data_IF_314670637222
#
_entry.id   IF_314670637222
#
_cell.length_a   1.000
_cell.length_b   1.000
_cell.length_c   1.000
_cell.angle_alpha   90.00
_cell.angle_beta   90.00
_cell.angle_gamma   90.00
#
_symmetry.space_group_name_H-M   'P 1'
#
loop_
_entity.id
_entity.type
_entity.pdbx_description
1 polymer ?
#
# COMPACT_ATOMS: atom_id res chain seq x y z
N UNK A 1 -17.94 -15.72 -11.92
CA UNK A 1 -17.68 -14.65 -12.55
C UNK A 1 -18.34 -13.73 -11.42
N UNK A 2 -18.27 -13.51 -9.93
CA UNK A 2 -19.73 -12.71 -9.52
C UNK A 2 -18.58 -11.68 -8.65
N UNK A 3 -19.27 -10.19 -9.05
CA UNK A 3 -18.95 -9.14 -7.82
C UNK A 3 -17.91 -8.29 -8.46
N UNK A 4 -17.62 -7.96 -9.97
CA UNK A 4 -17.31 -6.60 -9.95
C UNK A 4 -18.18 -5.34 -10.06
N UNK A 5 -18.31 -4.18 -9.34
CA UNK A 5 -18.76 -3.55 -9.52
C UNK A 5 -18.63 -2.40 -10.97
N UNK A 6 -19.65 -2.02 -11.60
CA UNK A 6 -19.39 -1.21 -12.84
C UNK A 6 -18.77 0.37 -12.48
N UNK A 7 -19.30 0.35 -11.16
CA UNK A 7 -18.51 1.58 -10.72
C UNK A 7 -17.40 1.73 -10.25
N UNK A 8 -16.73 2.77 -11.22
CA UNK A 8 -14.70 3.05 -10.84
C UNK A 8 -14.82 3.45 -9.32
N UNK A 9 -15.79 4.49 -8.95
CA UNK A 9 -15.43 5.25 -7.67
C UNK A 9 -16.81 4.46 -6.50
N UNK A 10 -16.18 3.98 -5.60
CA UNK A 10 -16.46 2.93 -4.23
C UNK A 10 -15.86 3.71 -3.50
N UNK A 11 -16.50 3.56 -2.26
CA UNK A 11 -16.09 3.66 -1.04
C UNK A 11 -14.52 3.25 -0.89
N UNK A 12 -14.38 2.19 -0.52
CA UNK A 12 -13.10 1.47 -0.51
C UNK A 12 -12.04 2.37 -1.60
N UNK A 13 -12.15 2.66 -2.67
CA UNK A 13 -10.99 3.35 -3.42
C UNK A 13 -10.91 4.74 -2.85
N UNK A 14 -11.88 5.49 -2.54
CA UNK A 14 -11.16 6.20 -1.90
C UNK A 14 -10.78 6.34 -0.44
N UNK A 15 -11.54 5.56 0.27
CA UNK A 15 -10.25 5.09 1.15
C UNK A 15 -9.09 5.10 0.96
N UNK A 16 -8.78 3.92 0.00
CA UNK A 16 -7.14 3.61 -0.71
C UNK A 16 -6.71 4.89 -1.04
N UNK A 17 -7.24 5.61 -1.65
CA UNK A 17 -6.49 7.27 -2.24
C UNK A 17 -6.01 8.01 -1.22
N UNK A 18 -6.88 8.12 -0.28
CA UNK A 18 -6.85 8.87 1.20
C UNK A 18 -5.37 8.39 2.11
N UNK A 19 -5.56 7.24 1.59
CA UNK A 19 -3.97 6.60 2.19
C UNK A 19 -2.98 7.07 1.67
N UNK A 20 -3.11 6.65 0.31
CA UNK A 20 -1.81 7.16 -0.10
C UNK A 20 -1.42 8.66 -0.12
N UNK A 21 -2.28 9.70 0.00
CA UNK A 21 -2.89 11.09 0.34
C UNK A 21 -1.57 11.41 1.54
N UNK A 22 -2.38 10.37 2.68
CA UNK A 22 -1.49 10.84 4.04
C UNK A 22 -0.17 10.16 4.07
N UNK A 23 0.02 8.89 3.79
CA UNK A 23 1.19 8.39 3.58
C UNK A 23 2.56 9.20 3.06
N UNK A 24 1.84 10.09 1.31
CA UNK A 24 2.89 11.15 1.22
C UNK A 24 2.96 12.39 1.93
N UNK A 25 1.84 12.77 2.62
CA UNK A 25 1.93 14.12 3.53
C UNK A 25 2.94 13.33 4.57
N UNK A 26 2.89 12.15 5.57
CA UNK A 26 3.65 11.86 6.09
C UNK A 26 5.06 11.46 5.71
N UNK A 27 5.47 11.29 4.83
CA UNK A 27 6.91 11.23 4.07
C UNK A 27 7.57 12.84 3.91
N UNK A 28 6.32 13.92 3.67
CA UNK A 28 7.05 15.21 3.82
C UNK A 28 7.87 15.69 5.43
N UNK A 29 6.21 15.22 5.84
CA UNK A 29 6.29 15.87 7.51
C UNK A 29 7.32 15.08 8.68
N UNK A 30 7.87 13.90 7.90
CA UNK A 30 9.23 13.11 8.88
C UNK A 30 10.35 14.23 8.68
N UNK A 31 10.52 14.83 7.43
CA UNK A 31 11.89 15.84 7.29
C UNK A 31 12.02 17.09 8.13
N UNK A 32 10.94 17.59 9.11
CA UNK A 32 10.80 18.23 10.05
C UNK A 32 11.09 17.45 11.43
N UNK A 33 11.55 17.71 12.28
CA UNK A 33 11.95 16.91 13.40
C UNK A 33 10.57 16.95 14.75
N UNK A 34 9.89 17.98 14.63
CA UNK A 34 8.96 18.44 15.57
C UNK A 34 8.15 17.80 15.21
N UNK A 35 7.69 17.69 13.73
CA UNK A 35 6.55 16.97 13.10
C UNK A 35 6.56 15.48 12.96
N UNK A 36 7.36 14.69 13.45
CA UNK A 36 7.84 13.48 13.19
C UNK A 36 6.25 12.73 13.63
N UNK A 37 6.23 13.27 15.67
CA UNK A 37 5.19 12.38 16.00
C UNK A 37 4.04 12.27 15.23
N UNK A 38 3.17 13.39 14.27
CA UNK A 38 2.61 13.51 13.60
C UNK A 38 2.13 12.76 12.53
N UNK A 39 3.56 12.75 11.60
CA UNK A 39 4.15 11.51 10.61
C UNK A 39 3.43 10.49 11.25
N UNK A 40 3.94 9.77 12.10
CA UNK A 40 3.54 8.83 12.87
C UNK A 40 2.57 8.49 13.10
N UNK A 41 1.58 9.46 13.86
CA UNK A 41 0.24 9.04 13.72
C UNK A 41 -0.88 8.95 12.52
N UNK A 42 -0.02 10.05 11.59
CA UNK A 42 -1.14 9.60 10.35
C UNK A 42 -0.95 8.00 9.65
N UNK A 43 0.58 7.83 9.86
CA UNK A 43 0.97 6.23 9.13
C UNK A 43 0.15 5.28 9.84
N UNK A 44 -0.29 5.57 11.34
CA UNK A 44 -1.14 4.71 12.23
C UNK A 44 -2.38 4.22 11.62
N UNK A 45 -2.91 5.50 11.59
CA UNK A 45 -4.13 6.04 10.71
C UNK A 45 -4.31 5.23 9.40
N UNK A 46 -3.40 5.54 8.31
CA UNK A 46 -3.30 5.29 7.48
C UNK A 46 -3.52 3.73 6.75
N UNK A 47 -2.44 3.00 8.32
CA UNK A 47 -2.49 1.10 8.58
C UNK A 47 -3.78 0.90 8.81
N UNK A 48 -4.76 1.69 9.49
CA UNK A 48 -6.01 1.41 10.37
C UNK A 48 -7.38 1.45 8.96
N UNK A 49 -6.88 2.53 7.79
CA UNK A 49 -7.81 2.43 7.17
C UNK A 49 -7.58 1.16 5.83
N UNK A 50 -6.38 1.10 5.66
CA UNK A 50 -6.55 -0.77 5.26
C UNK A 50 -7.38 -1.74 5.49
N UNK A 51 -7.62 -2.06 6.63
CA UNK A 51 -8.26 -2.92 7.37
C UNK A 51 -9.88 -2.47 7.21
N UNK A 52 -10.49 -1.45 7.40
CA UNK A 52 -11.44 -1.05 7.26
C UNK A 52 -11.76 -1.18 5.44
N UNK A 53 -11.20 -0.19 4.76
CA UNK A 53 -11.75 -0.68 3.56
C UNK A 53 -11.75 -2.04 2.65
N UNK A 54 -10.91 -2.38 3.00
CA UNK A 54 -10.93 -4.12 2.85
C UNK A 54 -12.49 -4.94 3.55
N UNK A 55 -11.90 -4.73 4.85
CA UNK A 55 -13.58 -5.52 5.64
C UNK A 55 -14.82 -4.77 4.87
N UNK A 56 -14.83 -3.30 4.45
CA UNK A 56 -16.09 -2.85 3.86
C UNK A 56 -16.09 -3.43 2.21
N UNK A 57 -15.20 -3.14 1.26
CA UNK A 57 -15.34 -4.13 -0.01
C UNK A 57 -16.02 -5.22 0.25
N UNK A 58 -14.95 -6.34 1.37
CA UNK A 58 -15.85 -7.82 1.28
C UNK A 58 -17.11 -7.91 1.70
N UNK A 59 -17.96 -6.58 2.96
CA UNK A 59 -19.44 -7.28 3.11
C UNK A 59 -20.38 -6.36 2.47
N UNK A 60 -19.94 -5.54 1.69
CA UNK A 60 -20.82 -4.96 0.77
C UNK A 60 -20.34 -5.08 -0.63
N UNK A 61 -19.85 -6.50 -1.13
CA UNK A 61 -19.50 -6.58 -2.58
C UNK A 61 -18.93 -5.80 -3.69
N UNK A 62 -18.44 -4.35 -2.88
CA UNK A 62 -18.29 -2.99 -3.55
C UNK A 62 -16.19 -3.61 -3.72
N UNK A 63 -15.96 -4.81 -4.96
CA UNK A 63 -14.91 -5.29 -5.36
C UNK A 63 -15.05 -4.09 -6.77
N UNK A 64 -13.84 -3.48 -6.93
CA UNK A 64 -13.40 -2.94 -8.14
C UNK A 64 -12.23 -3.17 -8.98
N UNK A 65 -12.17 -2.88 -10.17
CA UNK A 65 -10.86 -3.50 -10.99
C UNK A 65 -9.75 -2.73 -10.57
N UNK A 66 -10.24 -0.84 -10.96
CA UNK A 66 -9.42 0.08 -9.91
C UNK A 66 -8.65 0.15 -8.15
N UNK A 67 -9.69 -0.22 -7.55
CA UNK A 67 -9.46 -1.06 -6.55
C UNK A 67 -8.22 -1.81 -6.34
N UNK A 68 -8.36 -3.04 -6.99
CA UNK A 68 -7.27 -4.50 -6.68
C UNK A 68 -6.25 -3.88 -7.53
N UNK A 69 -5.96 -2.64 -8.36
CA UNK A 69 -4.78 -2.70 -8.62
C UNK A 69 -4.19 -1.74 -7.31
N UNK A 70 -4.63 -0.42 -7.07
CA UNK A 70 -4.82 0.94 -6.03
C UNK A 70 -4.27 0.07 -4.72
N UNK A 71 -4.52 -1.06 -4.55
CA UNK A 71 -4.64 -1.48 -3.13
C UNK A 71 -3.08 -2.07 -2.91
N UNK A 72 -2.41 -2.95 -4.08
CA UNK A 72 -1.20 -3.17 -4.13
C UNK A 72 -0.16 -1.81 -4.17
N UNK A 73 -0.68 -0.80 -4.62
CA UNK A 73 -0.19 0.01 -4.80
C UNK A 73 0.02 1.44 -3.55
N UNK A 74 -1.03 1.82 -3.02
CA UNK A 74 -0.82 1.64 -1.68
C UNK A 74 -0.21 1.18 -0.62
N UNK A 75 -0.13 -0.11 -0.70
CA UNK A 75 0.69 -0.83 0.89
C UNK A 75 2.55 0.05 0.08
N UNK A 76 3.13 -0.23 -0.82
CA UNK A 76 4.18 0.01 -1.25
C UNK A 76 4.47 1.51 -1.17
N UNK A 77 3.66 2.30 -1.48
CA UNK A 77 3.94 3.61 -0.68
C UNK A 77 3.90 3.74 0.66
N UNK A 78 2.69 3.02 1.90
CA UNK A 78 3.23 3.29 3.19
C UNK A 78 4.70 2.86 3.41
N UNK A 79 4.54 1.29 2.71
CA UNK A 79 5.96 0.76 3.49
C UNK A 79 7.18 1.27 3.12
N UNK A 80 7.08 2.04 1.85
CA UNK A 80 8.68 3.27 1.69
C UNK A 80 8.88 4.38 2.51
N UNK A 81 7.16 4.28 2.78
CA UNK A 81 7.17 5.76 3.85
C UNK A 81 7.71 5.40 5.08
N UNK A 82 6.99 4.02 5.66
CA UNK A 82 7.60 3.61 6.45
C UNK A 82 9.16 3.43 6.56
N UNK A 83 10.14 3.31 6.24
CA UNK A 83 11.21 2.91 5.71
C UNK A 83 12.12 3.89 5.86
N UNK A 84 11.54 4.84 5.30
CA UNK A 84 12.57 6.27 5.37
C UNK A 84 12.25 7.00 6.49
N UNK A 85 11.15 6.81 6.94
CA UNK A 85 10.91 7.76 8.76
C UNK A 85 12.12 6.74 9.60
N UNK A 86 12.22 5.66 9.65
CA UNK A 86 13.04 4.38 9.91
C UNK A 86 14.47 4.89 9.93
N UNK A 87 14.71 4.97 8.06
CA UNK A 87 15.92 5.16 7.94
C UNK A 87 16.47 7.04 8.25
N UNK A 88 15.35 7.61 8.35
CA UNK A 88 15.87 8.81 9.16
C UNK A 88 16.15 9.01 10.62
N UNK A 89 15.47 7.87 11.28
CA UNK A 89 15.86 8.13 12.60
C UNK A 89 17.59 7.49 12.99
N UNK A 90 17.52 5.95 12.34
CA UNK A 90 18.85 5.87 12.78
C UNK A 90 20.65 6.25 11.29
N UNK A 91 20.10 6.72 10.41
CA UNK A 91 20.69 7.15 9.54
C UNK A 91 22.36 6.87 9.51
N UNK A 92 22.60 5.89 9.33
CA UNK A 92 23.44 4.81 9.33
C UNK A 92 23.61 4.06 7.41
N UNK A 93 24.26 4.11 7.11
CA UNK A 93 24.87 3.75 5.74
C UNK A 93 24.18 2.70 5.33
N UNK A 94 24.72 1.64 6.16
CA UNK A 94 24.04 0.18 6.21
C UNK A 94 22.68 -0.03 6.17
N UNK A 95 21.69 0.73 6.96
CA UNK A 95 20.53 0.50 7.23
C UNK A 95 19.84 1.36 5.85
N UNK A 96 20.20 2.33 4.99
CA UNK A 96 19.84 2.70 3.60
C UNK A 96 20.39 1.94 2.69
N UNK A 97 21.19 1.35 2.40
CA UNK A 97 21.50 -0.15 1.83
C UNK A 97 20.24 -1.21 2.07
N UNK A 98 20.26 -2.08 3.37
CA UNK A 98 19.20 -2.84 3.81
C UNK A 98 17.56 -2.13 2.89
N UNK A 99 17.45 -1.02 3.36
CA UNK A 99 16.30 -0.60 2.79
C UNK A 99 15.83 -0.29 1.51
N UNK A 100 17.19 -0.17 0.54
CA UNK A 100 16.99 -0.39 -0.66
C UNK A 100 16.87 -1.76 -1.46
N UNK A 101 17.63 -2.65 -0.93
CA UNK A 101 17.81 -4.02 -1.20
C UNK A 101 16.18 -4.43 -0.82
N UNK A 102 15.28 -4.11 0.57
CA UNK A 102 13.58 -4.35 0.29
C UNK A 102 13.00 -4.02 -0.51
N UNK A 103 13.50 -2.78 -0.84
CA UNK A 103 12.26 -1.94 -1.94
C UNK A 103 12.67 -2.59 -3.51
N UNK A 104 13.74 -3.22 -3.79
CA UNK A 104 14.26 -3.83 -5.04
C UNK A 104 13.53 -5.07 -5.17
N UNK A 105 13.74 -5.41 -4.29
CA UNK A 105 12.80 -6.61 -3.77
C UNK A 105 11.41 -6.52 -3.76
N UNK A 106 11.12 -5.84 -3.58
CA UNK A 106 9.18 -5.40 -3.46
C UNK A 106 9.38 -5.18 -5.07
N UNK A 107 9.79 -4.38 -5.92
CA UNK A 107 9.67 -4.17 -7.07
C UNK A 107 10.03 -5.41 -8.02
N UNK A 108 11.00 -5.55 -7.79
CA UNK A 108 11.13 -7.77 -8.69
C UNK A 108 10.25 -8.30 -8.57
N UNK A 109 9.96 -8.62 -7.31
CA UNK A 109 8.59 -9.70 -7.12
C UNK A 109 7.30 -9.08 -7.66
N UNK A 110 7.01 -7.94 -7.85
CA UNK A 110 6.00 -6.86 -8.33
C UNK A 110 5.70 -7.50 -9.97
N UNK A 111 7.09 -6.98 -10.58
CA UNK A 111 7.35 -7.34 -11.62
C UNK A 111 7.12 -9.03 -11.96
N UNK A 112 7.93 -9.76 -11.13
CA UNK A 112 7.87 -11.04 -11.85
C UNK A 112 6.04 -11.43 -11.53
N UNK A 113 5.07 -11.08 -10.73
CA UNK A 113 3.81 -11.15 -10.27
C UNK A 113 3.35 -11.27 -11.82
N UNK A 114 3.64 -9.83 -11.92
CA UNK A 114 2.64 -9.08 -13.30
C UNK A 114 2.82 -9.96 -14.58
N UNK A 115 4.33 -10.26 -14.88
CA UNK A 115 4.74 -11.09 -16.36
C UNK A 115 3.94 -12.48 -16.17
N UNK A 116 4.17 -13.29 -14.84
CA UNK A 116 4.01 -14.71 -14.59
C UNK A 116 1.72 -14.10 -14.72
N UNK A 117 1.22 -13.47 -14.39
CA UNK A 117 -0.07 -13.18 -14.54
C UNK A 117 -0.57 -12.94 -16.08
N UNK A 118 0.36 -12.40 -16.73
CA UNK A 118 0.50 -11.97 -18.35
C UNK A 118 0.46 -13.59 -19.09
N UNK A 119 1.77 -14.21 -18.66
CA UNK A 119 1.89 -15.85 -19.59
C UNK A 119 1.22 -16.84 -19.03
N UNK A 120 0.49 -16.56 -18.09
CA UNK A 120 -0.06 -17.79 -17.73
C UNK A 120 -1.75 -18.65 -17.66
N UNK A 121 -2.09 -16.63 -18.10
CA UNK A 121 -3.79 -16.65 -18.19
C UNK A 121 -4.40 -17.00 -17.14
N UNK A 122 -3.76 -18.39 -15.74
CA UNK A 122 -4.25 -18.74 -14.95
C UNK A 122 -4.61 -17.42 -13.56
N UNK A 123 -5.70 -16.66 -13.35
CA UNK A 123 -6.43 -16.04 -12.43
C UNK A 123 -6.07 -17.22 -11.20
N UNK A 124 -5.20 -16.93 -10.52
CA UNK A 124 -5.11 -17.57 -8.93
C UNK A 124 -6.01 -16.54 -8.21
N UNK A 125 -7.41 -16.91 -7.75
CA UNK A 125 -7.86 -16.29 -6.75
C UNK A 125 -7.56 -16.52 -5.70
N UNK A 126 -6.99 -15.47 -4.56
CA UNK A 126 -6.57 -15.20 -3.62
C UNK A 126 -7.56 -16.25 -2.95
N UNK A 127 -6.78 -17.51 -2.08
CA UNK A 127 -7.28 -17.98 -0.81
C UNK A 127 -7.86 -17.49 0.34
N UNK A 128 -8.85 -18.22 1.21
CA UNK A 128 -9.16 -17.25 1.87
C UNK A 128 -8.31 -17.05 3.51
N UNK A 129 -6.71 -17.33 2.99
CA UNK A 129 -5.92 -16.64 4.34
C UNK A 129 -4.48 -15.55 3.26
N UNK A 130 -5.07 -15.88 1.88
CA UNK A 130 -3.98 -14.86 1.50
C UNK A 130 -3.74 -16.02 -0.33
#
# INVERSE_FOLDING_TARGET
>A
MAGISRKEITVPNIMTLLRIIMAVVAAVLIRDPERRGLAAVMLIFASILDYFDGWYARRFQQKTRLGAHLDPFADKVLITVVFLIIASAIKTPWFYFFVGVILLREVLVTMYRIVVRRKAGVFVPASWLG
#
